data_IF_400103040664
#
_entry.id   IF_400103040664
#
_cell.length_a   1.000
_cell.length_b   1.000
_cell.length_c   1.000
_cell.angle_alpha   90.00
_cell.angle_beta   90.00
_cell.angle_gamma   90.00
#
_symmetry.space_group_name_H-M   'P 1'
#
loop_
_entity.id
_entity.type
_entity.pdbx_description
1 polymer ?
#
# COMPACT_ATOMS: atom_id res chain seq x y z
N UNK A 1 -8.52 27.42 -72.08
CA UNK A 1 -8.15 28.49 -70.95
C UNK A 1 -8.26 27.12 -69.82
N UNK A 2 -8.57 25.73 -69.81
CA UNK A 2 -8.63 24.57 -68.67
C UNK A 2 -7.18 23.98 -68.54
N UNK A 3 -6.40 24.43 -68.54
CA UNK A 3 -4.86 23.73 -68.20
C UNK A 3 -4.31 24.35 -66.95
N UNK A 4 -4.47 25.95 -66.51
CA UNK A 4 -3.90 26.40 -65.10
C UNK A 4 -4.75 25.96 -64.17
N UNK A 5 -6.19 25.01 -63.47
CA UNK A 5 -6.33 24.51 -62.35
C UNK A 5 -5.63 23.24 -61.81
N UNK A 6 -5.14 22.60 -62.92
CA UNK A 6 -5.01 20.75 -62.43
C UNK A 6 -3.40 21.43 -61.28
N UNK A 7 -2.52 22.14 -61.89
CA UNK A 7 -1.21 22.20 -61.15
C UNK A 7 -1.30 22.99 -59.62
N UNK A 8 -2.67 23.85 -59.17
CA UNK A 8 -2.99 23.69 -57.79
C UNK A 8 -3.05 22.05 -57.05
N UNK A 9 -4.46 21.51 -57.85
CA UNK A 9 -5.06 20.17 -57.07
C UNK A 9 -3.25 19.13 -56.79
N UNK A 10 -2.30 18.90 -57.88
CA UNK A 10 -0.75 18.54 -57.38
C UNK A 10 -0.30 19.02 -56.40
N UNK A 11 -0.85 20.39 -56.31
CA UNK A 11 0.46 20.72 -54.71
C UNK A 11 -0.57 20.15 -53.63
N UNK A 12 -1.64 20.06 -53.28
CA UNK A 12 -2.53 20.32 -52.32
C UNK A 12 -2.21 18.44 -52.20
N UNK A 13 -1.63 17.82 -53.21
CA UNK A 13 -1.34 16.14 -52.77
C UNK A 13 -0.15 15.89 -52.27
N UNK A 14 0.74 16.81 -52.76
CA UNK A 14 2.00 16.54 -52.17
C UNK A 14 2.05 17.07 -50.46
N UNK A 15 1.47 18.24 -50.18
CA UNK A 15 1.35 18.59 -48.88
C UNK A 15 0.55 17.13 -47.83
N UNK A 16 -0.81 16.68 -48.28
CA UNK A 16 -1.04 15.27 -47.71
C UNK A 16 0.04 14.29 -47.54
N UNK A 17 0.57 14.22 -48.63
CA UNK A 17 1.43 12.73 -48.38
C UNK A 17 2.59 12.95 -47.18
N UNK A 18 2.93 14.35 -47.41
CA UNK A 18 4.11 14.94 -46.31
C UNK A 18 3.57 14.77 -44.69
N UNK A 19 2.63 15.62 -44.48
CA UNK A 19 1.63 15.02 -43.18
C UNK A 19 1.25 13.89 -43.19
N UNK A 20 0.45 13.08 -44.21
CA UNK A 20 0.05 11.63 -43.96
C UNK A 20 1.29 10.88 -43.16
N UNK A 21 2.92 10.78 -43.76
CA UNK A 21 3.69 10.15 -42.99
C UNK A 21 3.99 10.80 -41.86
N UNK A 22 4.17 11.58 -41.23
CA UNK A 22 4.11 12.34 -40.18
C UNK A 22 3.70 11.89 -39.00
N UNK A 23 1.85 11.54 -39.70
CA UNK A 23 0.78 11.39 -38.83
C UNK A 23 1.04 9.76 -37.81
N UNK A 24 1.70 8.87 -39.24
CA UNK A 24 1.63 7.76 -39.04
C UNK A 24 2.89 7.55 -37.80
N UNK A 25 4.32 7.99 -37.76
CA UNK A 25 5.27 8.10 -37.44
C UNK A 25 4.74 7.88 -35.88
N UNK A 26 4.21 9.36 -35.51
CA UNK A 26 3.39 9.88 -34.34
C UNK A 26 2.62 8.64 -33.67
N UNK A 27 1.62 8.07 -34.43
CA UNK A 27 0.68 6.84 -33.81
C UNK A 27 1.68 5.40 -33.47
N UNK A 28 2.64 5.33 -34.20
CA UNK A 28 3.51 3.99 -33.89
C UNK A 28 3.88 4.58 -32.57
N UNK A 29 4.86 5.49 -32.42
CA UNK A 29 5.12 6.08 -31.52
C UNK A 29 4.48 5.93 -30.34
N UNK A 30 3.19 6.42 -30.40
CA UNK A 30 2.16 6.02 -29.06
C UNK A 30 2.00 4.61 -28.67
N UNK A 31 1.76 3.71 -29.88
CA UNK A 31 1.39 2.61 -29.59
C UNK A 31 2.42 1.86 -28.68
N UNK A 32 3.70 2.40 -29.16
CA UNK A 32 4.98 2.16 -28.46
C UNK A 32 5.25 2.13 -26.94
N UNK A 33 5.14 3.79 -26.72
CA UNK A 33 4.85 4.10 -25.25
C UNK A 33 3.86 3.65 -24.70
N UNK A 34 2.37 3.42 -25.06
CA UNK A 34 1.66 2.47 -24.72
C UNK A 34 1.84 1.13 -24.32
N UNK A 35 2.31 0.17 -25.14
CA UNK A 35 2.95 -1.28 -24.45
C UNK A 35 3.97 -1.39 -23.77
N UNK A 36 4.92 -0.19 -23.34
CA UNK A 36 5.79 -0.48 -22.52
C UNK A 36 5.61 0.42 -21.67
N UNK A 37 4.70 0.72 -21.64
CA UNK A 37 3.60 1.34 -20.18
C UNK A 37 4.79 2.05 -19.57
N UNK A 38 5.88 2.60 -20.59
CA UNK A 38 7.22 3.97 -19.67
C UNK A 38 6.52 4.70 -18.70
N UNK A 39 4.67 5.05 -18.76
CA UNK A 39 4.28 6.35 -18.61
C UNK A 39 3.35 5.43 -17.38
N UNK A 40 3.43 4.24 -17.07
CA UNK A 40 2.76 4.06 -15.98
C UNK A 40 3.63 3.66 -14.93
N UNK A 41 3.91 5.00 -13.87
CA UNK A 41 5.13 4.78 -13.09
C UNK A 41 4.38 3.60 -12.04
N UNK A 42 4.45 2.45 -12.83
CA UNK A 42 5.22 1.13 -11.55
C UNK A 42 6.05 1.21 -10.57
N UNK A 43 6.82 2.42 -10.28
CA UNK A 43 7.34 3.34 -9.48
C UNK A 43 6.61 3.59 -8.44
N UNK A 44 5.83 2.55 -8.02
CA UNK A 44 4.96 3.97 -6.64
C UNK A 44 6.40 3.56 -5.81
N UNK A 45 6.70 4.33 -5.46
CA UNK A 45 8.08 4.57 -4.03
C UNK A 45 7.04 4.01 -3.36
N UNK A 46 7.41 2.80 -2.16
CA UNK A 46 6.82 2.04 -1.19
C UNK A 46 6.93 3.25 0.23
N UNK A 47 6.04 3.53 0.19
CA UNK A 47 5.84 4.79 1.24
C UNK A 47 5.09 4.34 2.96
N UNK A 48 5.40 4.98 3.68
CA UNK A 48 4.46 4.96 4.96
C UNK A 48 4.30 6.48 5.51
N UNK A 49 3.05 6.55 6.17
CA UNK A 49 2.76 7.60 6.27
C UNK A 49 2.06 7.47 7.96
N UNK A 50 3.01 8.12 9.12
CA UNK A 50 2.49 7.47 10.13
C UNK A 50 1.40 8.66 10.81
N UNK A 51 1.07 8.13 11.95
CA UNK A 51 -0.04 9.35 12.61
C UNK A 51 0.89 9.49 13.75
N UNK A 52 0.70 10.70 14.00
CA UNK A 52 1.33 11.75 15.22
C UNK A 52 1.25 11.19 16.45
N UNK A 53 2.81 10.81 17.14
CA UNK A 53 2.98 10.24 18.09
C UNK A 53 4.10 8.57 17.45
N UNK A 54 3.51 8.41 16.25
CA UNK A 54 4.68 7.16 15.76
C UNK A 54 4.89 7.66 14.63
N UNK A 55 6.29 6.27 14.32
CA UNK A 55 7.56 6.53 13.48
C UNK A 55 7.04 5.46 12.36
N UNK A 56 7.30 4.97 11.01
CA UNK A 56 7.66 3.98 10.31
C UNK A 56 9.32 4.20 9.71
N UNK A 57 9.83 2.69 10.28
CA UNK A 57 11.24 2.93 10.33
C UNK A 57 11.98 2.20 9.20
N UNK A 58 11.19 0.79 8.85
CA UNK A 58 11.28 -0.22 7.84
C UNK A 58 10.23 -0.80 7.61
N UNK A 59 9.63 -1.64 6.28
CA UNK A 59 8.56 -2.01 6.12
C UNK A 59 8.78 -2.58 4.37
N UNK A 60 7.93 -3.60 4.56
CA UNK A 60 8.47 -4.67 3.55
C UNK A 60 6.92 -5.81 2.90
N UNK A 61 6.68 -6.21 2.41
CA UNK A 61 5.22 -7.11 2.09
C UNK A 61 5.90 -7.92 1.50
N UNK A 62 5.59 -9.00 1.67
CA UNK A 62 5.92 -10.30 0.71
C UNK A 62 4.66 -10.76 0.58
N UNK A 63 4.91 -11.44 -0.97
CA UNK A 63 4.22 -12.20 -1.77
C UNK A 63 2.83 -13.07 -1.32
N UNK A 64 3.30 -14.09 -0.13
CA UNK A 64 2.39 -14.73 1.04
C UNK A 64 1.47 -13.60 1.69
N UNK A 65 1.65 -12.11 1.30
CA UNK A 65 1.17 -11.21 2.15
C UNK A 65 1.08 -10.88 3.85
N UNK A 66 2.39 -11.13 4.34
CA UNK A 66 3.17 -10.92 5.29
C UNK A 66 3.48 -9.96 4.98
N UNK A 67 3.03 -8.69 5.92
CA UNK A 67 3.72 -7.25 5.78
C UNK A 67 4.16 -7.03 7.03
N UNK A 68 5.76 -6.78 6.93
CA UNK A 68 6.69 -6.76 8.26
C UNK A 68 6.75 -4.89 7.95
N UNK A 69 6.86 -4.36 9.52
CA UNK A 69 7.28 -3.27 9.75
C UNK A 69 7.56 -3.07 11.24
N UNK A 70 8.47 -1.90 11.10
CA UNK A 70 9.32 -1.77 12.49
C UNK A 70 8.22 -0.44 12.53
N UNK A 71 7.71 -0.54 13.85
CA UNK A 71 7.27 0.73 14.25
C UNK A 71 7.51 1.32 15.30
N UNK A 72 7.85 2.43 15.73
CA UNK A 72 8.33 3.32 16.69
C UNK A 72 7.22 4.25 16.91
N UNK A 73 7.46 4.50 18.25
CA UNK A 73 6.52 5.47 19.23
C UNK A 73 6.89 6.37 20.06
N UNK A 74 6.51 7.99 20.20
CA UNK A 74 7.25 8.84 20.34
C UNK A 74 5.94 9.98 21.25
N UNK A 75 5.41 8.91 22.16
CA UNK A 75 3.83 9.74 22.75
C UNK A 75 4.52 9.91 24.47
N UNK A 76 5.55 10.47 24.38
CA UNK A 76 5.83 10.54 25.91
C UNK A 76 5.97 9.69 27.02
N UNK A 77 5.58 8.70 26.87
CA UNK A 77 5.20 7.63 28.04
C UNK A 77 4.90 5.97 27.27
N UNK A 78 5.92 4.84 28.02
CA UNK A 78 5.30 3.58 27.06
C UNK A 78 4.02 3.42 26.93
N UNK A 79 3.79 2.56 25.96
CA UNK A 79 2.48 2.21 25.60
C UNK A 79 2.44 0.49 25.42
N UNK A 80 1.20 0.31 26.15
CA UNK A 80 1.20 -1.58 25.52
C UNK A 80 0.18 -1.78 24.62
N UNK A 81 0.68 -2.13 24.04
CA UNK A 81 -0.05 -2.45 22.65
C UNK A 81 -0.90 -3.79 23.16
N UNK A 82 -2.08 -4.07 22.88
CA UNK A 82 -2.97 -4.98 23.26
C UNK A 82 -3.54 -5.87 21.88
N UNK A 83 -3.54 -5.21 20.56
CA UNK A 83 -3.30 -5.49 19.23
C UNK A 83 -3.19 -4.56 18.10
N UNK A 84 -2.72 -5.61 16.99
CA UNK A 84 -2.47 -4.66 15.29
C UNK A 84 -2.97 -5.67 14.71
N UNK A 85 -3.39 -4.52 14.09
CA UNK A 85 -4.31 -4.58 12.30
C UNK A 85 -3.98 -3.83 11.32
N UNK A 86 -4.01 -4.80 10.11
CA UNK A 86 -3.85 -4.01 8.64
C UNK A 86 -4.88 -4.35 7.77
N UNK A 87 -5.52 -3.18 7.73
CA UNK A 87 -6.79 -2.95 6.51
C UNK A 87 -6.34 -2.33 5.37
N UNK A 88 -6.64 -2.86 4.04
CA UNK A 88 -7.11 -2.57 3.10
C UNK A 88 -8.18 -1.18 2.34
N UNK A 89 -8.72 -1.20 3.53
CA UNK A 89 -9.76 -0.52 2.84
C UNK A 89 -10.11 0.62 4.10
N UNK A 90 -10.38 2.32 4.24
CA UNK A 90 -10.53 3.02 5.17
C UNK A 90 -11.08 2.39 5.68
N UNK A 91 -11.69 2.03 7.01
CA UNK A 91 -13.00 2.06 7.73
C UNK A 91 -14.09 3.29 7.79
N UNK A 92 -15.00 3.00 7.14
CA UNK A 92 -16.18 4.22 6.93
C UNK A 92 -16.89 3.87 8.19
N UNK A 93 -16.98 3.54 9.20
CA UNK A 93 -17.78 3.08 10.35
C UNK A 93 -17.05 3.26 11.43
N UNK A 94 -16.27 3.58 11.79
CA UNK A 94 -15.59 4.20 12.71
C UNK A 94 -15.91 3.19 14.28
N UNK A 95 -15.84 1.98 13.61
CA UNK A 95 -15.33 0.53 14.61
C UNK A 95 -14.33 -0.32 13.79
N UNK A 96 -12.91 -0.13 14.20
CA UNK A 96 -11.73 -0.70 14.13
C UNK A 96 -11.66 -1.28 12.64
N UNK A 97 -10.59 -1.86 12.49
CA UNK A 97 -9.95 -2.20 10.78
C UNK A 97 -11.03 -3.01 10.41
N UNK A 98 -11.54 -2.76 9.09
CA UNK A 98 -12.38 -3.64 8.81
C UNK A 98 -11.74 -5.05 8.44
N UNK A 99 -10.28 -5.08 8.29
CA UNK A 99 -9.61 -6.14 7.45
C UNK A 99 -7.72 -6.13 8.18
N UNK A 100 -8.10 -7.96 8.46
CA UNK A 100 -6.38 -7.56 8.88
C UNK A 100 -6.21 -7.84 10.29
N UNK A 101 -5.56 -9.14 11.10
CA UNK A 101 -5.57 -10.15 12.44
C UNK A 101 -4.35 -10.08 12.78
N UNK A 102 -3.64 -9.77 13.99
CA UNK A 102 -3.13 -10.05 14.98
C UNK A 102 -3.43 -10.04 16.61
N UNK A 103 -3.87 -11.33 17.18
CA UNK A 103 -3.69 -11.09 18.64
C UNK A 103 -2.21 -10.53 19.29
N UNK A 104 -2.33 -9.55 19.83
CA UNK A 104 -1.24 -9.26 21.10
C UNK A 104 -1.73 -10.47 22.65
N UNK A 105 -2.76 -10.74 22.38
CA UNK A 105 -3.80 -10.56 24.16
C UNK A 105 -4.71 -11.97 23.85
N UNK A 106 -5.18 -12.53 24.38
CA UNK A 106 -5.99 -13.82 24.65
C UNK A 106 -7.55 -13.07 24.42
N UNK A 107 -8.02 -12.05 24.24
CA UNK A 107 -9.22 -11.28 23.85
C UNK A 107 -9.94 -11.66 22.20
N UNK A 108 -10.50 -11.83 22.40
CA UNK A 108 -11.08 -12.67 20.90
C UNK A 108 -12.02 -11.65 20.11
N UNK A 109 -12.61 -10.44 20.74
CA UNK A 109 -13.61 -10.12 20.34
C UNK A 109 -13.62 -9.29 18.89
N UNK A 110 -12.57 -8.87 18.90
CA UNK A 110 -12.11 -7.92 18.30
C UNK A 110 -10.87 -8.06 16.54
N UNK A 111 -10.34 -9.48 16.27
CA UNK A 111 -9.32 -9.49 15.50
C UNK A 111 -9.14 -10.83 15.27
N UNK A 112 -8.80 -11.64 14.74
CA UNK A 112 -8.78 -13.25 14.02
C UNK A 112 -7.19 -13.34 14.85
N UNK A 113 -7.20 -14.77 14.61
CA UNK A 113 -5.90 -15.04 15.19
C UNK A 113 -4.94 -15.53 13.84
N UNK A 114 -3.76 -15.23 13.23
CA UNK A 114 -2.75 -15.31 12.63
C UNK A 114 -1.77 -16.75 13.06
N UNK A 115 -1.55 -17.60 12.66
CA UNK A 115 -0.40 -18.46 12.78
C UNK A 115 0.56 -18.05 11.67
N UNK A 116 1.91 -17.76 12.13
CA UNK A 116 3.49 -17.81 11.74
C UNK A 116 4.53 -19.03 11.44
N UNK A 117 4.85 -19.54 10.87
CA UNK A 117 6.20 -20.44 10.77
C UNK A 117 5.43 -21.89 11.36
N UNK A 118 4.55 -22.70 11.46
CA UNK A 118 4.39 -23.45 12.50
C UNK A 118 4.73 -23.12 13.50
N UNK A 119 5.05 -22.20 14.36
CA UNK A 119 4.89 -22.01 15.80
C UNK A 119 4.04 -21.52 16.48
N UNK A 120 2.89 -21.97 17.22
CA UNK A 120 2.34 -21.66 17.86
C UNK A 120 3.01 -21.19 19.04
N UNK A 121 3.73 -19.99 19.15
CA UNK A 121 4.02 -19.43 20.06
C UNK A 121 2.46 -19.06 20.56
N UNK A 122 1.34 -19.84 21.18
CA UNK A 122 0.42 -19.16 22.39
C UNK A 122 0.72 -18.94 23.54
N UNK A 123 2.06 -17.82 23.54
CA UNK A 123 1.93 -17.21 24.46
C UNK A 123 2.58 -16.34 24.13
N UNK A 124 1.29 -15.05 23.17
CA UNK A 124 1.60 -14.02 22.71
C UNK A 124 1.71 -13.43 24.73
N UNK A 125 2.76 -12.33 24.77
CA UNK A 125 2.56 -11.44 25.87
C UNK A 125 1.60 -10.70 25.66
N UNK A 126 0.75 -11.24 27.38
CA UNK A 126 -0.80 -10.48 27.49
C UNK A 126 -0.76 -8.67 26.66
N UNK A 127 0.34 -8.20 26.76
CA UNK A 127 0.69 -6.92 26.35
C UNK A 127 2.35 -7.08 25.46
N UNK A 128 2.34 -6.15 24.73
CA UNK A 128 3.59 -5.29 24.24
C UNK A 128 4.16 -3.81 24.60
N UNK A 129 4.70 -4.09 25.50
CA UNK A 129 5.20 -3.05 25.97
C UNK A 129 6.39 -2.28 24.78
N UNK A 130 6.10 -1.01 24.47
CA UNK A 130 6.67 -0.05 23.47
C UNK A 130 7.26 0.99 23.99
N UNK A 131 8.57 1.39 24.56
CA UNK A 131 8.94 2.35 25.04
C UNK A 131 8.86 3.48 23.96
N UNK A 132 8.78 5.18 25.00
CA UNK A 132 9.13 6.18 23.83
C UNK A 132 10.21 5.97 23.15
N UNK A 133 10.48 6.08 22.22
CA UNK A 133 11.53 6.52 21.56
C UNK A 133 12.45 4.57 20.93
N UNK A 134 11.46 4.11 20.85
CA UNK A 134 11.61 2.74 20.78
C UNK A 134 10.78 2.18 19.58
N UNK A 135 11.52 1.26 18.46
CA UNK A 135 10.83 0.53 17.59
C UNK A 135 11.05 -0.84 17.84
N UNK A 136 9.79 -1.73 17.20
CA UNK A 136 9.45 -2.96 17.22
C UNK A 136 9.22 -3.45 15.79
N UNK A 137 9.57 -4.84 15.34
CA UNK A 137 9.29 -5.64 13.93
C UNK A 137 7.69 -5.53 14.76
N UNK A 138 6.74 -5.43 14.37
CA UNK A 138 5.64 -6.15 13.98
C UNK A 138 5.78 -6.68 12.63
N UNK A 139 5.05 -8.38 12.19
CA UNK A 139 4.64 -8.79 11.39
C UNK A 139 3.53 -9.07 11.26
N UNK A 140 2.69 -8.86 10.04
CA UNK A 140 1.21 -8.72 10.16
C UNK A 140 1.06 -9.34 8.84
N UNK A 141 -0.24 -9.82 8.61
CA UNK A 141 -0.82 -10.34 7.64
C UNK A 141 -1.55 -9.61 7.24
N UNK A 142 -1.21 -9.12 5.93
CA UNK A 142 -2.58 -7.64 5.02
C UNK A 142 -3.18 -8.83 4.23
N UNK A 143 -2.67 -10.05 4.03
CA UNK A 143 -3.10 -10.94 2.74
C UNK A 143 -3.06 -12.70 3.05
N UNK A 144 -4.33 -13.22 2.36
CA UNK A 144 -4.47 -14.90 2.99
C UNK A 144 -5.42 -14.97 2.89
N UNK A 145 -6.03 -16.40 3.35
CA UNK A 145 -7.54 -16.43 3.21
C UNK A 145 -8.80 -16.28 4.42
N UNK A 146 -7.69 -15.33 4.84
CA UNK A 146 -8.79 -14.25 5.85
C UNK A 146 -7.99 -13.19 5.32
N UNK A 147 -7.50 -12.53 4.56
CA UNK A 147 -7.47 -11.07 3.88
C UNK A 147 -7.27 -10.71 2.48
N UNK A 148 -7.92 -9.68 2.62
CA UNK A 148 -9.09 -9.92 1.34
C UNK A 148 -8.11 -8.91 0.38
N UNK A 149 -6.98 -8.39 0.60
CA UNK A 149 -6.13 -7.83 -0.92
C UNK A 149 -5.94 -9.11 -2.27
N UNK A 150 -6.18 -8.65 -3.71
CA UNK A 150 -5.29 -9.67 -4.42
C UNK A 150 -4.43 -9.02 -5.69
N UNK A 151 -3.37 -9.19 -5.88
CA UNK A 151 -2.35 -8.76 -6.33
C UNK A 151 -1.48 -9.95 -6.51
N UNK A 152 -0.73 -9.59 -8.13
CA UNK A 152 0.87 -10.07 -8.66
C UNK A 152 1.92 -9.17 -8.53
N UNK A 153 3.16 -9.65 -8.34
CA UNK A 153 4.40 -9.31 -7.93
C UNK A 153 3.96 -7.97 -8.79
N UNK A 154 4.27 -6.60 -8.25
CA UNK A 154 4.25 -5.58 -9.43
C UNK A 154 3.14 -4.46 -8.99
N UNK A 155 1.99 -5.26 -8.41
CA UNK A 155 0.91 -4.43 -7.96
C UNK A 155 1.34 -3.56 -6.72
N UNK A 156 0.26 -2.25 -6.65
CA UNK A 156 0.60 -1.52 -5.58
C UNK A 156 -0.54 -2.33 -4.64
N UNK A 157 -0.38 -1.79 -2.82
CA UNK A 157 -0.77 -2.53 -2.20
C UNK A 157 -0.91 -0.90 -1.19
N UNK A 158 -2.46 -0.99 -1.22
CA UNK A 158 -2.44 0.39 -0.34
C UNK A 158 -3.06 0.20 0.99
N UNK A 159 -2.70 0.47 2.27
CA UNK A 159 -3.50 -0.02 3.22
C UNK A 159 -2.83 0.61 4.47
N UNK A 160 -4.07 -0.12 5.43
CA UNK A 160 -3.73 1.09 6.99
C UNK A 160 -3.80 -0.09 8.20
N UNK A 161 -2.69 0.50 9.18
CA UNK A 161 -2.18 -0.23 10.64
C UNK A 161 -3.15 0.49 11.58
N UNK A 162 -3.33 -0.10 12.43
CA UNK A 162 -4.39 0.23 13.54
C UNK A 162 -3.63 -0.48 14.47
N UNK A 163 -3.54 0.20 15.68
CA UNK A 163 -2.94 -0.34 16.63
C UNK A 163 -4.31 -0.37 18.05
N UNK A 164 -4.21 -1.38 19.25
CA UNK A 164 -4.79 -1.24 20.07
C UNK A 164 -3.78 -0.83 21.11
N UNK A 165 -3.54 0.25 21.62
CA UNK A 165 -2.97 0.57 22.82
C UNK A 165 -3.06 0.91 24.18
N UNK A 166 -3.23 1.09 25.47
CA UNK A 166 -3.24 1.48 26.26
C UNK A 166 -1.67 2.25 27.33
N UNK A 167 -2.23 3.63 27.54
CA UNK A 167 -1.35 4.38 28.30
C UNK A 167 -1.08 4.27 29.59
N UNK A 168 -0.24 3.46 30.51
CA UNK A 168 -0.68 3.14 31.87
C UNK A 168 -1.29 4.62 32.28
N UNK A 169 -2.11 4.36 32.88
CA UNK A 169 -2.82 5.28 34.05
C UNK A 169 -4.29 6.00 32.99
N UNK A 170 -3.64 5.62 31.84
CA UNK A 170 -5.14 6.07 30.52
C UNK A 170 -6.19 4.47 30.40
N UNK A 171 -6.91 5.12 29.91
CA UNK A 171 -7.58 3.49 29.53
C UNK A 171 -7.25 3.47 27.92
N UNK A 172 -7.15 1.96 27.37
CA UNK A 172 -7.40 1.38 25.87
C UNK A 172 -8.11 2.32 25.05
N UNK A 173 -7.11 2.00 23.86
CA UNK A 173 -7.02 3.32 22.86
C UNK A 173 -7.14 2.63 20.99
N UNK A 174 -7.97 2.39 20.07
CA UNK A 174 -7.72 2.52 19.20
C UNK A 174 -7.39 3.25 17.67
N UNK A 175 -6.66 2.93 17.68
CA UNK A 175 -6.36 4.05 16.90
C UNK A 175 -5.48 3.94 15.18
N UNK A 176 -5.73 4.35 14.15
CA UNK A 176 -4.98 3.84 12.85
C UNK A 176 -3.65 5.03 13.27
N UNK A 177 -2.45 4.09 13.08
CA UNK A 177 -1.28 4.56 13.47
C UNK A 177 -0.41 4.63 12.43
N UNK A 178 -0.48 4.22 10.93
CA UNK A 178 -0.20 4.40 9.95
C UNK A 178 -0.66 4.28 8.44
N UNK A 179 -0.94 4.98 7.33
CA UNK A 179 -1.03 4.50 6.45
C UNK A 179 0.10 4.01 5.30
N UNK A 180 0.15 3.30 4.32
CA UNK A 180 0.77 2.22 3.58
C UNK A 180 0.73 1.98 2.30
N UNK A 181 2.03 2.47 1.53
CA UNK A 181 1.49 2.36 -0.03
C UNK A 181 2.72 1.81 -0.37
N UNK A 182 2.78 0.09 -0.67
CA UNK A 182 3.85 -1.11 -0.85
C UNK A 182 3.79 -1.20 -2.37
N UNK A 183 5.02 -1.43 -2.96
CA UNK A 183 5.29 -2.65 -3.85
C UNK A 183 5.29 -3.83 -3.52
N UNK A 184 4.73 -5.05 -4.10
CA UNK A 184 4.98 -6.62 -3.84
C UNK A 184 6.68 -7.01 -4.52
N UNK A 185 7.32 -6.94 -3.50
CA UNK A 185 8.67 -7.81 -3.59
C UNK A 185 8.60 -9.15 -3.63
#
# INVERSE_FOLDING_TARGET
MLQKKAKKAQAAIDFMMSYGIALVIITVAVSVIYETSILIPSLTSSSCTPSPGFSCDTFALNRTGILNISLSQATGGAVVVQGVACSTQINGSGIGPKYGNFYVTGNALWYPAVTINSVLTNTAPNSLLLYSGSGTLLRLNCYGAGGIAKGSPGSSFIGYIWLNYSVPGYGSTTQQVASLSLVYT
#
